data_IF_590543467133
#
_entry.id   IF_590543467133
#
_cell.length_a   1.000
_cell.length_b   1.000
_cell.length_c   1.000
_cell.angle_alpha   90.00
_cell.angle_beta   90.00
_cell.angle_gamma   90.00
#
_symmetry.space_group_name_H-M   'P 1'
#
loop_
_entity.id
_entity.type
_entity.pdbx_description
1 polymer ?
#
# COMPACT_ATOMS: atom_id res chain seq x y z
N UNK A 1 23.24 50.46 -5.68
CA UNK A 1 21.65 51.16 -6.14
C UNK A 1 21.06 49.96 -6.91
N UNK A 2 20.14 49.12 -6.04
CA UNK A 2 19.02 49.99 -4.91
C UNK A 2 18.52 48.81 -3.83
N UNK A 3 18.52 49.19 -2.62
CA UNK A 3 17.93 48.23 -1.43
C UNK A 3 16.37 48.22 -1.70
N UNK A 4 16.18 46.97 -1.21
CA UNK A 4 14.85 47.25 -0.83
C UNK A 4 13.96 45.83 0.16
N UNK A 5 14.92 45.75 1.22
CA UNK A 5 13.92 45.71 2.80
C UNK A 5 12.72 44.92 2.79
N UNK A 6 12.71 43.94 3.57
CA UNK A 6 11.55 43.30 4.30
C UNK A 6 10.57 44.50 5.28
N UNK A 7 9.57 43.70 5.75
CA UNK A 7 9.05 44.40 6.95
C UNK A 7 8.70 43.29 7.88
N UNK A 8 9.18 43.77 8.99
CA UNK A 8 8.32 42.81 10.39
C UNK A 8 7.04 43.30 11.13
N UNK A 9 6.33 42.30 11.04
CA UNK A 9 5.44 42.77 12.58
C UNK A 9 4.91 44.02 13.27
N UNK A 10 3.53 44.22 13.43
CA UNK A 10 2.63 44.97 14.29
C UNK A 10 1.82 44.67 14.64
N UNK A 11 1.28 43.53 15.75
CA UNK A 11 0.16 43.94 16.92
C UNK A 11 -1.39 45.01 16.57
N UNK A 12 -2.11 44.59 16.69
CA UNK A 12 -3.17 45.56 17.74
C UNK A 12 -4.24 44.32 18.91
N UNK A 13 -4.49 44.60 19.61
CA UNK A 13 -5.53 43.94 20.30
C UNK A 13 -7.10 44.45 20.14
N UNK A 14 -7.77 43.93 20.70
CA UNK A 14 -9.25 43.74 21.23
C UNK A 14 -9.77 45.31 21.70
N UNK A 15 -11.28 45.67 21.78
CA UNK A 15 -11.96 45.46 22.53
C UNK A 15 -13.39 44.57 23.04
N UNK A 16 -13.35 44.38 24.22
CA UNK A 16 -14.87 43.77 24.57
C UNK A 16 -16.16 44.08 24.23
N UNK A 17 -17.19 43.93 24.09
CA UNK A 17 -18.65 44.69 24.60
C UNK A 17 -19.55 43.61 25.38
N UNK A 18 -19.83 43.97 26.66
CA UNK A 18 -20.48 43.52 27.74
C UNK A 18 -22.12 44.70 26.81
N UNK A 19 -22.83 43.82 27.39
CA UNK A 19 -24.12 44.18 27.55
C UNK A 19 -25.41 43.13 28.62
N UNK A 20 -25.46 44.02 29.91
CA UNK A 20 -26.46 43.22 30.66
C UNK A 20 -27.92 44.22 30.54
N UNK A 21 -29.51 43.39 30.54
CA UNK A 21 -29.78 42.83 31.71
C UNK A 21 -31.14 42.72 31.48
N UNK A 22 -32.08 41.64 32.03
CA UNK A 22 -32.83 42.03 32.28
C UNK A 22 -33.64 41.03 33.47
N UNK A 23 -34.17 41.39 35.13
CA UNK A 23 -34.97 40.47 36.18
C UNK A 23 -36.22 40.23 35.44
N UNK A 24 -36.50 38.97 36.53
CA UNK A 24 -37.78 38.50 36.86
C UNK A 24 -37.90 37.63 37.80
N UNK A 25 -38.10 38.02 39.16
CA UNK A 25 -38.18 37.19 39.96
C UNK A 25 -39.28 36.32 40.20
N UNK A 26 -39.26 35.25 41.08
CA UNK A 26 -39.67 34.83 41.78
C UNK A 26 -40.86 33.26 41.37
N UNK A 27 -41.71 32.37 42.34
CA UNK A 27 -40.77 31.94 43.85
C UNK A 27 -40.04 30.70 43.94
N UNK A 28 -40.04 30.89 45.04
CA UNK A 28 -39.22 30.02 45.77
C UNK A 28 -40.17 28.48 46.65
N UNK A 29 -39.81 27.23 46.21
CA UNK A 29 -40.42 26.19 46.76
C UNK A 29 -39.14 25.37 47.97
N UNK A 30 -39.62 25.72 48.50
CA UNK A 30 -39.24 25.24 50.22
C UNK A 30 -39.25 23.41 50.08
N UNK A 31 -37.96 22.42 49.56
CA UNK A 31 -38.05 20.99 50.22
C UNK A 31 -36.94 21.20 51.34
N UNK A 32 -37.10 21.39 52.51
CA UNK A 32 -37.49 20.19 53.55
C UNK A 32 -36.38 19.26 53.36
N UNK A 33 -34.89 19.37 54.28
CA UNK A 33 -34.22 18.50 53.97
C UNK A 33 -35.04 17.13 55.21
N UNK A 34 -34.54 16.02 54.40
CA UNK A 34 -35.17 14.76 54.74
C UNK A 34 -33.59 14.08 54.76
N UNK A 35 -32.73 14.24 55.88
CA UNK A 35 -31.88 13.43 56.24
C UNK A 35 -32.21 12.01 56.35
N UNK A 36 -32.03 11.07 55.11
CA UNK A 36 -32.41 9.61 55.76
C UNK A 36 -30.59 9.17 54.94
N UNK A 37 -30.07 8.56 56.07
CA UNK A 37 -28.64 8.15 56.10
C UNK A 37 -28.98 6.98 55.21
N UNK A 38 -27.80 7.12 54.84
CA UNK A 38 -26.93 5.71 54.46
C UNK A 38 -25.61 6.43 53.98
N UNK A 39 -24.61 6.66 54.91
CA UNK A 39 -23.58 6.10 55.77
C UNK A 39 -23.22 4.78 55.49
N UNK A 40 -22.77 4.26 53.77
CA UNK A 40 -22.31 2.99 53.88
C UNK A 40 -20.89 2.99 54.18
N UNK A 41 -20.79 2.83 55.38
CA UNK A 41 -18.82 2.27 56.23
C UNK A 41 -19.20 0.80 55.49
N UNK A 42 -18.19 1.20 54.46
CA UNK A 42 -17.55 -0.32 53.72
C UNK A 42 -16.58 -0.86 54.38
N UNK A 43 -16.85 -1.55 55.41
CA UNK A 43 -15.60 -2.39 56.06
C UNK A 43 -14.89 -2.65 54.65
N UNK A 44 -13.83 -2.92 54.09
CA UNK A 44 -13.11 -3.34 53.02
C UNK A 44 -13.20 -4.89 53.08
N UNK A 45 -13.72 -5.61 52.31
CA UNK A 45 -13.20 -7.48 52.49
C UNK A 45 -11.84 -7.61 52.32
N UNK A 46 -11.62 -8.54 52.57
CA UNK A 46 -10.35 -9.56 52.62
C UNK A 46 -9.69 -10.69 51.87
N UNK A 47 -8.66 -10.41 50.96
CA UNK A 47 -8.16 -11.81 50.39
C UNK A 47 -7.62 -12.91 50.90
N UNK A 48 -8.14 -13.98 50.40
CA UNK A 48 -7.75 -15.32 51.64
C UNK A 48 -7.15 -15.84 51.02
N UNK A 49 -6.30 -17.20 51.49
CA UNK A 49 -5.53 -17.98 50.93
C UNK A 49 -5.84 -19.28 51.50
N UNK A 50 -6.13 -20.33 50.92
CA UNK A 50 -6.36 -21.77 51.19
C UNK A 50 -5.47 -22.81 50.54
N UNK A 51 -4.46 -23.38 50.60
CA UNK A 51 -3.37 -24.28 49.56
C UNK A 51 -3.13 -23.86 48.09
N UNK A 52 -2.71 -22.52 48.06
CA UNK A 52 -2.25 -21.76 47.62
C UNK A 52 -3.18 -20.92 46.32
N UNK A 53 -4.33 -21.41 46.87
CA UNK A 53 -6.13 -21.01 46.26
C UNK A 53 -6.15 -19.41 46.62
N UNK A 54 -6.76 -18.41 45.69
CA UNK A 54 -6.35 -17.11 46.43
C UNK A 54 -8.32 -17.34 46.39
N UNK A 55 -8.86 -16.74 47.20
CA UNK A 55 -10.59 -15.79 47.47
C UNK A 55 -10.74 -15.02 47.51
N UNK A 56 -11.55 -14.32 47.67
CA UNK A 56 -11.99 -12.79 48.67
C UNK A 56 -13.58 -13.08 49.27
N UNK A 57 -13.35 -12.92 50.22
CA UNK A 57 -14.51 -12.33 51.29
C UNK A 57 -14.42 -10.61 51.46
N UNK A 58 -15.61 -10.68 51.76
CA UNK A 58 -16.62 -9.20 51.99
C UNK A 58 -16.79 -9.15 53.29
N UNK A 59 -17.50 -8.10 53.40
CA UNK A 59 -17.34 -7.75 55.17
C UNK A 59 -18.61 -8.41 55.58
N UNK A 60 -19.27 -8.55 55.21
CA UNK A 60 -20.38 -9.42 55.30
C UNK A 60 -19.87 -11.39 55.39
N UNK A 61 -19.21 -11.68 55.57
CA UNK A 61 -18.34 -12.96 55.64
C UNK A 61 -18.59 -13.71 54.70
N UNK A 62 -19.44 -13.36 53.26
CA UNK A 62 -20.02 -14.40 52.43
C UNK A 62 -18.33 -13.89 51.32
N UNK A 63 -18.72 -14.80 50.21
CA UNK A 63 -17.16 -15.00 49.32
C UNK A 63 -17.65 -14.58 47.83
N UNK A 64 -16.93 -14.07 47.18
CA UNK A 64 -16.70 -13.57 45.41
C UNK A 64 -17.64 -14.76 44.69
N UNK A 65 -18.92 -14.86 44.16
CA UNK A 65 -19.20 -16.01 43.22
C UNK A 65 -18.29 -15.68 41.76
N UNK A 66 -18.63 -17.03 41.17
CA UNK A 66 -18.37 -17.11 39.80
C UNK A 66 -18.43 -15.75 39.40
N UNK A 67 -17.78 -15.43 38.11
CA UNK A 67 -17.71 -14.34 37.18
C UNK A 67 -17.07 -13.27 37.43
N UNK A 68 -16.98 -12.24 37.17
CA UNK A 68 -16.33 -11.15 36.68
C UNK A 68 -16.44 -9.91 38.23
N UNK A 69 -15.43 -9.30 38.76
CA UNK A 69 -15.80 -8.90 39.96
C UNK A 69 -14.61 -7.34 39.71
N UNK A 70 -15.29 -6.33 39.89
CA UNK A 70 -14.47 -5.11 40.58
C UNK A 70 -14.44 -5.25 41.55
N UNK A 71 -13.02 -5.36 42.45
CA UNK A 71 -12.51 -4.87 43.77
C UNK A 71 -11.16 -3.86 43.94
N UNK A 72 -11.52 -2.79 44.67
CA UNK A 72 -10.80 -1.51 44.77
C UNK A 72 -9.77 -1.70 43.34
N UNK A 73 -10.91 -1.06 42.48
CA UNK A 73 -10.47 -0.52 41.19
C UNK A 73 -9.89 -1.45 40.01
N UNK A 74 -9.72 -2.51 40.36
CA UNK A 74 -9.24 -3.98 39.59
C UNK A 74 -10.15 -4.73 39.54
N UNK A 75 -9.96 -5.20 38.16
CA UNK A 75 -10.80 -6.70 37.72
C UNK A 75 -10.27 -7.70 38.01
N UNK A 76 -11.20 -8.95 38.04
CA UNK A 76 -10.86 -10.08 38.34
C UNK A 76 -11.76 -11.14 38.10
N UNK A 77 -11.97 -12.38 37.80
CA UNK A 77 -12.81 -13.28 37.29
C UNK A 77 -12.54 -14.69 37.98
N UNK A 78 -13.76 -15.29 38.64
CA UNK A 78 -13.60 -16.24 39.95
C UNK A 78 -14.14 -17.66 39.06
N UNK A 79 -14.04 -18.63 39.63
CA UNK A 79 -14.71 -19.80 39.19
C UNK A 79 -15.69 -20.13 39.89
N UNK A 80 -16.34 -20.97 39.63
CA UNK A 80 -17.57 -21.65 40.53
C UNK A 80 -17.41 -21.53 41.58
N UNK A 81 -15.99 -22.10 42.72
CA UNK A 81 -15.97 -22.39 43.78
C UNK A 81 -15.53 -20.75 44.44
N UNK A 82 -15.65 -19.50 43.45
CA UNK A 82 -15.33 -18.53 43.96
C UNK A 82 -13.67 -18.49 44.39
N UNK A 83 -12.98 -19.11 43.79
CA UNK A 83 -11.83 -18.75 43.52
C UNK A 83 -11.19 -17.85 42.23
N UNK A 84 -10.12 -16.75 42.54
CA UNK A 84 -9.56 -16.07 41.35
C UNK A 84 -8.63 -16.41 40.43
N UNK A 85 -9.55 -16.90 39.20
CA UNK A 85 -8.58 -17.36 37.72
C UNK A 85 -7.52 -16.31 37.86
N UNK A 86 -5.91 -17.29 37.85
CA UNK A 86 -4.89 -16.35 37.48
C UNK A 86 -4.50 -17.38 35.80
N UNK A 87 -2.86 -17.01 35.17
CA UNK A 87 -2.63 -17.05 33.93
C UNK A 87 -3.84 -17.23 32.80
N UNK A 88 -3.76 -18.08 32.12
CA UNK A 88 -4.89 -17.64 30.55
C UNK A 88 -5.97 -18.05 31.25
N UNK A 89 -7.23 -18.27 30.76
CA UNK A 89 -8.60 -18.36 31.28
C UNK A 89 -9.35 -18.38 29.97
N UNK A 90 -10.34 -18.66 29.54
CA UNK A 90 -11.79 -18.24 28.98
C UNK A 90 -12.54 -18.35 29.37
N UNK A 91 -13.86 -17.05 28.40
CA UNK A 91 -15.23 -16.55 29.21
C UNK A 91 -15.49 -16.65 28.23
N UNK A 92 -16.59 -17.77 28.03
CA UNK A 92 -17.15 -17.73 26.32
C UNK A 92 -16.08 -17.95 25.21
N UNK A 93 -16.26 -17.20 24.20
CA UNK A 93 -15.28 -17.14 23.11
C UNK A 93 -13.92 -16.39 23.23
N UNK A 94 -14.11 -15.70 24.60
CA UNK A 94 -12.99 -14.56 24.94
C UNK A 94 -11.92 -14.92 25.45
N UNK A 95 -10.35 -14.40 25.57
CA UNK A 95 -9.53 -14.65 26.57
C UNK A 95 -8.86 -14.04 27.41
N UNK A 96 -8.61 -14.04 28.58
CA UNK A 96 -7.77 -13.38 29.78
C UNK A 96 -6.66 -13.68 30.41
N UNK A 97 -5.50 -13.10 30.82
CA UNK A 97 -5.33 -13.29 31.86
C UNK A 97 -5.23 -12.54 33.07
N UNK A 98 -5.24 -13.64 33.86
CA UNK A 98 -5.03 -13.28 35.53
C UNK A 98 -3.44 -13.13 35.86
N UNK A 99 -3.28 -11.91 36.84
CA UNK A 99 -2.10 -11.89 37.14
C UNK A 99 -1.40 -12.82 38.32
N UNK A 100 -0.34 -13.69 37.95
CA UNK A 100 0.47 -14.71 39.11
C UNK A 100 1.16 -14.07 39.90
N UNK A 101 1.34 -13.12 40.22
CA UNK A 101 1.84 -12.47 41.64
C UNK A 101 1.69 -13.34 42.76
N UNK A 102 2.47 -13.48 43.81
CA UNK A 102 2.23 -13.76 45.11
C UNK A 102 1.94 -13.01 46.19
N UNK A 103 1.79 -11.04 45.62
CA UNK A 103 1.41 -10.30 47.07
C UNK A 103 0.29 -10.33 46.39
N UNK A 104 -0.38 -10.00 47.96
CA UNK A 104 -2.26 -10.50 48.04
C UNK A 104 -2.45 -9.29 47.56
N UNK A 105 -3.83 -9.44 47.18
CA UNK A 105 -4.56 -8.52 46.33
C UNK A 105 -4.13 -8.14 45.37
N UNK A 106 -2.74 -8.49 44.59
CA UNK A 106 -2.02 -8.39 43.36
C UNK A 106 -2.46 -9.84 41.90
N UNK A 107 -2.62 -10.84 43.24
CA UNK A 107 -2.73 -12.30 42.53
C UNK A 107 -3.76 -11.75 41.89
N UNK A 108 -4.52 -12.36 40.28
CA UNK A 108 -5.85 -12.40 39.51
C UNK A 108 -6.19 -11.43 38.92
N UNK A 109 -5.50 -10.01 39.23
CA UNK A 109 -5.95 -8.86 39.05
C UNK A 109 -5.58 -8.95 36.75
N UNK A 110 -7.06 -8.62 36.30
CA UNK A 110 -6.44 -8.91 35.40
C UNK A 110 -5.77 -7.93 34.09
N UNK A 111 -4.83 -8.65 33.22
CA UNK A 111 -3.99 -7.71 32.22
C UNK A 111 -4.92 -6.81 31.78
N UNK A 112 -4.17 -5.36 31.22
CA UNK A 112 -4.88 -4.72 30.38
C UNK A 112 -3.82 -3.68 29.37
N UNK A 113 -4.03 -3.83 28.40
CA UNK A 113 -2.77 -2.94 27.53
C UNK A 113 -1.95 -4.02 26.95
N UNK A 114 -0.81 -3.60 26.65
CA UNK A 114 0.55 -4.38 25.79
C UNK A 114 0.85 -5.05 27.22
N UNK A 115 1.20 -6.74 27.25
CA UNK A 115 1.79 -7.42 28.30
C UNK A 115 2.66 -8.60 26.90
N UNK A 116 3.71 -8.63 27.74
CA UNK A 116 4.82 -9.83 27.43
C UNK A 116 4.38 -10.65 27.97
N UNK A 117 3.94 -12.40 27.24
CA UNK A 117 4.07 -13.53 27.94
C UNK A 117 4.76 -14.70 27.17
N UNK A 118 5.69 -15.11 28.07
CA UNK A 118 6.35 -16.10 27.46
C UNK A 118 6.93 -15.86 26.37
N UNK A 119 7.96 -14.24 26.24
CA UNK A 119 8.36 -14.27 24.82
C UNK A 119 7.30 -13.46 23.93
N UNK A 120 6.12 -13.44 23.80
CA UNK A 120 4.93 -12.98 22.92
C UNK A 120 4.14 -12.00 23.42
N UNK A 121 3.99 -10.86 22.84
CA UNK A 121 3.24 -9.55 22.98
C UNK A 121 2.03 -9.43 23.17
N UNK A 122 0.90 -9.58 23.38
CA UNK A 122 -0.78 -9.45 24.04
C UNK A 122 -0.92 -8.07 23.95
N UNK A 123 -2.56 -7.80 23.24
CA UNK A 123 -3.24 -6.79 23.87
C UNK A 123 -4.03 -6.91 24.81
N UNK A 124 -4.45 -6.68 25.97
CA UNK A 124 -5.42 -6.75 26.64
C UNK A 124 -7.06 -5.19 26.46
N UNK A 125 -7.82 -5.78 26.27
CA UNK A 125 -8.67 -4.16 26.20
C UNK A 125 -8.76 -3.56 27.50
N UNK A 126 -8.36 -2.35 27.33
CA UNK A 126 -8.37 -1.31 28.59
C UNK A 126 -10.22 -0.69 28.64
N UNK A 127 -11.02 -1.29 27.84
CA UNK A 127 -12.27 -0.56 27.63
C UNK A 127 -12.88 -1.03 28.81
N UNK A 128 -13.70 -0.24 29.53
CA UNK A 128 -14.28 -0.18 30.94
C UNK A 128 -15.47 -1.08 30.67
N UNK A 129 -16.20 -2.08 31.85
CA UNK A 129 -16.91 -2.56 31.95
C UNK A 129 -16.87 -4.23 31.99
N UNK A 130 -17.76 -4.99 33.00
CA UNK A 130 -18.00 -6.28 32.66
C UNK A 130 -17.74 -7.01 31.44
N UNK A 131 -16.96 -7.89 31.21
CA UNK A 131 -16.26 -8.78 30.59
C UNK A 131 -15.95 -8.04 29.15
N UNK A 132 -15.34 -6.73 29.12
CA UNK A 132 -15.02 -6.22 28.08
C UNK A 132 -13.75 -5.25 28.53
N UNK A 133 -13.33 -5.02 29.90
CA UNK A 133 -11.92 -5.21 30.31
C UNK A 133 -10.96 -6.02 30.61
N UNK A 134 -9.89 -6.04 29.93
CA UNK A 134 -9.15 -7.59 30.23
C UNK A 134 -9.45 -8.82 28.92
N UNK A 135 -10.13 -8.04 27.97
CA UNK A 135 -10.53 -9.58 26.88
C UNK A 135 -9.16 -9.21 25.90
N UNK A 136 -8.49 -10.06 25.72
CA UNK A 136 -7.70 -10.68 24.45
C UNK A 136 -7.79 -9.81 23.40
N UNK A 137 -7.14 -8.84 22.42
CA UNK A 137 -7.66 -8.45 21.50
C UNK A 137 -7.20 -9.62 20.24
N UNK A 138 -7.65 -9.70 18.95
CA UNK A 138 -6.95 -10.24 17.89
C UNK A 138 -7.47 -9.30 17.00
N UNK A 139 -7.15 -9.73 15.06
CA UNK A 139 -7.03 -8.65 14.09
C UNK A 139 -6.36 -7.47 14.24
N UNK A 140 -7.01 -7.25 13.14
CA UNK A 140 -6.67 -5.29 12.75
C UNK A 140 -6.99 -4.58 14.21
N UNK A 141 -6.21 -3.39 15.06
CA UNK A 141 -6.69 -3.08 15.76
C UNK A 141 -5.35 -1.74 15.75
N UNK A 142 -6.65 -0.53 16.42
CA UNK A 142 -5.63 1.01 16.15
C UNK A 142 -5.54 1.46 17.52
N UNK A 143 -4.78 1.35 17.92
CA UNK A 143 -4.08 1.74 19.65
C UNK A 143 -3.23 2.47 19.73
N UNK A 144 -3.79 3.57 20.12
CA UNK A 144 -3.18 5.12 20.42
C UNK A 144 -2.24 5.78 19.13
N UNK A 145 -3.45 5.70 17.97
CA UNK A 145 -2.86 6.07 17.12
C UNK A 145 -2.46 5.38 15.63
N UNK A 146 -1.57 4.18 16.45
CA UNK A 146 -1.01 3.18 15.53
C UNK A 146 -2.24 2.32 15.18
N UNK A 147 -1.48 1.04 14.08
CA UNK A 147 -2.27 0.38 13.40
C UNK A 147 -1.81 -1.16 13.49
N UNK A 148 -1.87 -2.00 13.96
CA UNK A 148 -1.42 -3.00 14.56
C UNK A 148 -2.52 -4.57 13.89
N UNK A 149 -1.67 -5.41 13.87
CA UNK A 149 -2.49 -6.85 13.45
C UNK A 149 -2.00 -7.66 14.37
N UNK A 150 -3.20 -8.29 15.54
CA UNK A 150 -2.71 -9.30 16.35
C UNK A 150 -3.49 -10.79 15.74
N UNK A 151 -2.25 -11.64 16.19
CA UNK A 151 -2.51 -13.05 15.31
C UNK A 151 -3.82 -13.63 15.70
N UNK A 152 -4.30 -14.90 15.31
CA UNK A 152 -5.61 -15.52 16.18
C UNK A 152 -5.10 -16.01 17.35
N UNK A 153 -4.27 -16.39 17.74
CA UNK A 153 -3.42 -16.52 19.09
C UNK A 153 -3.10 -15.55 20.08
N UNK A 154 -3.91 -14.14 19.40
CA UNK A 154 -3.38 -12.71 20.53
C UNK A 154 -2.35 -12.21 20.03
N UNK A 155 -1.02 -12.38 19.61
CA UNK A 155 -0.03 -12.27 19.70
C UNK A 155 0.37 -11.17 18.62
N UNK A 156 0.99 -10.12 18.49
CA UNK A 156 1.32 -8.63 17.47
C UNK A 156 1.65 -9.24 16.65
N UNK A 157 1.65 -9.25 15.24
CA UNK A 157 2.51 -9.64 13.98
C UNK A 157 3.75 -8.74 13.87
N UNK A 158 4.74 -8.85 13.71
CA UNK A 158 6.25 -8.57 12.76
C UNK A 158 6.99 -9.02 11.92
N UNK A 159 7.58 -7.61 11.44
CA UNK A 159 7.80 -8.09 10.07
C UNK A 159 7.06 -8.23 8.70
N UNK A 160 7.00 -8.71 7.83
CA UNK A 160 5.97 -9.43 6.50
C UNK A 160 5.17 -9.85 6.80
N UNK A 161 4.10 -10.05 6.39
CA UNK A 161 2.94 -10.79 6.63
C UNK A 161 1.83 -10.34 5.22
N UNK A 162 1.38 -11.28 5.01
CA UNK A 162 -0.39 -11.43 3.81
C UNK A 162 -0.50 -11.42 5.11
N UNK A 163 -1.81 -10.37 4.70
CA UNK A 163 -3.11 -10.47 5.03
C UNK A 163 -4.34 -9.91 4.11
N UNK A 164 -5.08 -10.70 4.12
CA UNK A 164 -6.59 -10.58 2.86
C UNK A 164 -5.46 -10.15 1.30
N UNK A 165 -5.05 -10.72 1.12
CA UNK A 165 -3.91 -10.90 -0.11
C UNK A 165 -3.13 -9.93 -0.49
N UNK A 166 -3.50 -9.35 0.71
CA UNK A 166 -2.15 -8.05 1.03
C UNK A 166 -0.45 -7.88 1.11
N UNK A 167 0.62 -7.74 1.50
CA UNK A 167 1.52 -7.88 1.60
C UNK A 167 2.05 -5.94 2.47
N UNK A 168 1.52 -6.98 3.99
CA UNK A 168 2.29 -5.27 5.08
C UNK A 168 3.47 -5.79 5.45
N UNK A 169 3.77 -4.47 5.86
CA UNK A 169 5.02 -4.71 7.20
C UNK A 169 4.92 -4.24 8.59
N UNK A 170 5.23 -4.95 9.40
CA UNK A 170 5.08 -4.11 10.69
C UNK A 170 6.48 -3.91 11.44
N UNK A 171 6.86 -3.41 12.59
CA UNK A 171 7.72 -2.94 12.36
C UNK A 171 8.65 -3.92 13.79
N UNK A 172 9.80 -4.35 13.22
CA UNK A 172 10.29 -5.55 14.02
C UNK A 172 10.90 -5.14 15.68
N UNK A 173 10.94 -3.14 15.44
CA UNK A 173 11.71 -3.11 16.76
C UNK A 173 11.44 -1.46 17.34
N UNK A 174 11.82 -1.35 18.50
CA UNK A 174 11.57 -0.26 18.83
C UNK A 174 12.29 1.28 18.54
N UNK A 175 13.81 0.60 17.68
CA UNK A 175 14.50 1.61 17.29
C UNK A 175 14.12 2.63 16.26
N UNK A 176 13.09 1.69 15.59
CA UNK A 176 12.08 2.44 14.16
C UNK A 176 10.89 2.85 14.12
N UNK A 177 10.22 2.98 15.63
CA UNK A 177 9.64 3.08 15.97
C UNK A 177 8.90 1.93 16.70
N UNK A 178 7.65 2.02 17.29
CA UNK A 178 6.50 0.91 18.18
C UNK A 178 6.51 -0.68 17.35
N UNK A 179 7.35 -1.21 18.06
CA UNK A 179 7.42 -2.90 17.59
C UNK A 179 5.72 -3.09 17.58
N UNK A 180 5.46 -3.70 15.97
CA UNK A 180 4.09 -4.43 15.60
C UNK A 180 3.51 -3.69 14.58
N UNK A 181 4.18 -2.24 14.95
CA UNK A 181 2.95 -0.91 14.44
C UNK A 181 3.29 -1.28 12.77
N UNK A 182 2.13 -0.71 12.48
CA UNK A 182 1.97 -1.19 10.54
C UNK A 182 2.77 0.11 10.09
N UNK A 183 4.04 0.02 9.15
CA UNK A 183 4.38 0.57 8.49
C UNK A 183 4.29 1.79 7.19
N UNK A 184 4.10 2.52 6.96
CA UNK A 184 3.74 3.42 5.90
C UNK A 184 4.85 4.03 4.89
N UNK A 185 4.48 4.48 3.73
CA UNK A 185 5.46 5.45 2.86
C UNK A 185 6.93 4.54 2.51
N UNK A 186 7.53 4.85 2.48
CA UNK A 186 9.10 4.63 2.33
C UNK A 186 9.82 4.03 3.50
N UNK A 187 10.10 2.43 2.87
CA UNK A 187 11.01 1.70 3.85
C UNK A 187 11.97 1.34 3.65
N UNK A 188 13.57 0.83 4.06
CA UNK A 188 14.55 -0.11 3.39
C UNK A 188 14.13 -1.37 4.33
N UNK A 189 14.06 -1.82 3.85
CA UNK A 189 13.79 -3.27 4.97
C UNK A 189 14.87 -4.20 4.16
N UNK A 190 16.03 -4.92 4.51
CA UNK A 190 16.97 -5.86 4.09
C UNK A 190 17.49 -5.47 3.37
N UNK A 191 18.29 -4.42 2.91
CA UNK A 191 19.14 -3.50 2.12
C UNK A 191 17.80 -2.90 0.68
N UNK A 192 16.72 -4.03 0.25
CA UNK A 192 15.58 -3.58 -0.66
C UNK A 192 14.60 -2.19 0.18
N UNK A 193 14.08 -1.19 -0.92
CA UNK A 193 13.57 -0.14 -0.83
C UNK A 193 12.03 -0.56 -1.58
N UNK A 194 11.50 0.07 -0.45
CA UNK A 194 9.48 0.14 -0.66
C UNK A 194 9.23 0.70 -0.41
N UNK A 195 7.79 0.89 -1.04
CA UNK A 195 7.06 1.87 -0.85
C UNK A 195 5.49 1.19 -0.20
N UNK A 196 5.00 1.95 0.78
CA UNK A 196 3.82 1.05 1.53
C UNK A 196 2.98 2.19 1.48
N UNK A 197 1.75 1.71 0.86
CA UNK A 197 0.15 3.00 0.45
C UNK A 197 0.58 3.70 1.98
N UNK A 198 0.25 5.27 2.02
CA UNK A 198 0.16 5.91 2.91
C UNK A 198 -1.34 6.34 3.02
N UNK A 199 -2.08 6.30 2.16
CA UNK A 199 -3.32 6.32 2.32
C UNK A 199 -4.62 5.45 1.57
N UNK A 200 -6.13 4.85 2.12
CA UNK A 200 -6.54 3.68 1.46
C UNK A 200 -7.22 4.35 -0.30
N UNK A 201 -6.80 5.71 -0.66
CA UNK A 201 -7.61 6.06 -1.85
C UNK A 201 -6.80 5.51 -2.67
N UNK A 202 -5.65 4.57 -3.06
CA UNK A 202 -5.37 3.80 -4.33
C UNK A 202 -5.20 2.51 -3.73
N UNK A 203 -5.76 1.79 -2.66
CA UNK A 203 -6.00 0.87 -2.19
C UNK A 203 -5.74 0.85 -0.91
N UNK A 204 -5.61 -0.92 -0.29
CA UNK A 204 -5.54 -0.85 1.21
C UNK A 204 -3.95 0.19 1.90
N UNK A 205 -4.31 0.91 2.42
CA UNK A 205 -3.14 1.52 3.25
C UNK A 205 -2.25 0.37 4.31
N UNK A 206 -1.38 0.71 4.19
CA UNK A 206 0.08 -0.27 4.45
C UNK A 206 0.33 -0.78 3.77
N UNK A 207 -0.32 -1.36 2.82
CA UNK A 207 0.02 -2.59 1.72
C UNK A 207 0.76 -1.97 0.18
N UNK A 208 1.77 -2.86 0.36
CA UNK A 208 2.93 -2.42 -0.98
C UNK A 208 2.41 -2.18 -1.96
N UNK A 209 3.52 -1.44 -2.60
CA UNK A 209 2.91 -1.59 -4.25
C UNK A 209 3.68 -2.89 -4.73
N UNK A 210 3.33 -3.19 -5.67
CA UNK A 210 3.96 -4.29 -6.71
C UNK A 210 3.41 -4.43 -7.71
N UNK A 211 4.61 -4.76 -9.04
CA UNK A 211 4.59 -4.94 -10.35
C UNK A 211 3.30 -3.95 -11.17
N UNK A 212 4.16 -2.47 -10.75
CA UNK A 212 3.09 -1.48 -10.98
C UNK A 212 3.99 -0.18 -10.74
N UNK A 213 3.94 0.79 -12.25
CA UNK A 213 4.78 2.45 -11.98
C UNK A 213 3.43 2.88 -10.89
N UNK A 214 4.03 3.89 -10.08
CA UNK A 214 3.93 4.76 -8.83
C UNK A 214 4.23 6.17 -9.26
N UNK A 215 3.53 6.62 -9.28
CA UNK A 215 3.79 8.98 -8.98
C UNK A 215 3.53 9.01 -7.58
N UNK A 216 5.15 9.07 -6.93
CA UNK A 216 5.14 9.41 -5.10
C UNK A 216 5.53 10.80 -5.35
N UNK A 217 4.67 11.71 -4.94
CA UNK A 217 5.43 13.35 -4.70
C UNK A 217 6.00 13.92 -6.34
N UNK A 218 4.96 13.51 -7.47
CA UNK A 218 5.34 13.83 -8.76
C UNK A 218 6.82 13.18 -9.67
N UNK A 219 7.14 12.31 -8.86
CA UNK A 219 8.49 11.37 -9.38
C UNK A 219 7.56 9.89 -9.51
N UNK A 220 7.99 9.40 -10.61
CA UNK A 220 7.49 7.77 -11.21
C UNK A 220 8.56 6.91 -10.54
N UNK A 221 8.02 5.75 -10.28
CA UNK A 221 8.62 5.14 -9.38
C UNK A 221 7.99 3.26 -9.98
N UNK A 222 8.71 2.10 -10.23
CA UNK A 222 8.57 1.01 -10.50
C UNK A 222 8.49 0.33 -9.61
N UNK A 223 8.06 -0.86 -8.87
CA UNK A 223 7.93 -1.66 -7.52
C UNK A 223 7.88 -2.90 -8.58
N UNK A 224 9.11 -4.16 -8.48
CA UNK A 224 9.22 -5.11 -8.66
C UNK A 224 7.69 -6.25 -8.24
N UNK A 225 7.91 -7.40 -9.05
CA UNK A 225 7.11 -8.41 -7.99
C UNK A 225 6.84 -9.16 -6.56
N UNK A 226 8.27 -8.52 -5.97
CA UNK A 226 8.74 -8.65 -4.63
C UNK A 226 8.28 -7.18 -4.06
N UNK A 227 7.58 -6.44 -4.85
CA UNK A 227 7.20 -5.43 -3.81
C UNK A 227 8.52 -4.15 -4.11
N UNK A 228 9.88 -4.29 -4.13
CA UNK A 228 10.95 -3.76 -3.97
C UNK A 228 11.19 -2.60 -5.29
N UNK A 229 11.56 -1.62 -4.58
CA UNK A 229 12.03 -0.42 -5.79
C UNK A 229 12.70 -1.24 -7.04
N UNK A 230 12.80 -0.95 -8.29
CA UNK A 230 13.62 -1.15 -9.50
C UNK A 230 14.22 -0.04 -9.82
N UNK A 231 15.52 -0.50 -9.14
CA UNK A 231 16.35 0.78 -9.35
C UNK A 231 17.07 0.87 -10.88
N UNK A 232 16.81 -0.27 -11.95
CA UNK A 232 17.60 -0.42 -12.89
C UNK A 232 16.38 0.20 -14.09
N UNK A 233 14.99 0.43 -13.34
CA UNK A 233 14.11 0.58 -13.94
C UNK A 233 14.15 2.40 -14.90
N UNK A 234 14.73 2.35 -16.14
CA UNK A 234 15.20 3.33 -16.64
C UNK A 234 14.11 4.86 -16.42
N UNK A 235 14.88 5.77 -16.07
CA UNK A 235 13.71 7.10 -16.16
C UNK A 235 13.41 7.22 -17.65
N UNK A 236 12.71 8.30 -18.12
CA UNK A 236 12.07 8.72 -19.39
C UNK A 236 13.46 9.36 -20.43
N UNK A 237 14.42 10.05 -19.84
CA UNK A 237 15.23 10.46 -20.58
C UNK A 237 16.54 9.24 -20.39
N UNK A 238 16.68 8.54 -19.47
CA UNK A 238 17.48 7.30 -19.94
C UNK A 238 17.11 6.73 -21.14
N UNK A 239 15.75 6.17 -20.66
CA UNK A 239 14.93 5.53 -22.23
C UNK A 239 14.96 6.11 -23.45
N UNK A 240 14.94 7.22 -23.33
CA UNK A 240 14.99 7.85 -24.75
C UNK A 240 16.37 8.23 -25.24
N UNK A 241 17.63 8.72 -24.65
CA UNK A 241 19.03 8.19 -24.79
C UNK A 241 19.21 6.50 -25.53
N UNK A 242 19.20 6.35 -24.65
CA UNK A 242 19.36 4.45 -25.27
C UNK A 242 18.78 3.88 -26.66
N UNK A 243 17.06 4.57 -26.48
CA UNK A 243 16.76 3.68 -27.52
C UNK A 243 17.10 4.42 -28.72
N UNK A 244 17.01 5.89 -28.35
CA UNK A 244 18.15 6.51 -29.92
C UNK A 244 18.86 6.05 -30.62
N UNK A 245 19.63 5.42 -29.78
CA UNK A 245 20.86 5.43 -30.17
C UNK A 245 21.07 4.19 -30.64
N UNK A 246 20.35 3.43 -30.23
CA UNK A 246 19.69 1.96 -31.11
C UNK A 246 19.55 1.89 -31.84
N UNK A 247 18.37 2.77 -32.05
CA UNK A 247 17.73 3.15 -33.43
C UNK A 247 18.20 3.87 -34.67
N UNK A 248 19.91 4.82 -33.74
CA UNK A 248 20.66 5.48 -34.85
C UNK A 248 21.32 4.29 -35.65
N UNK A 249 21.58 3.43 -34.78
CA UNK A 249 22.71 2.09 -35.12
C UNK A 249 21.80 1.47 -35.82
N UNK A 250 20.35 1.27 -35.83
CA UNK A 250 19.91 0.10 -36.95
C UNK A 250 19.31 0.90 -38.01
N UNK A 251 18.88 1.86 -37.83
CA UNK A 251 19.03 2.68 -39.23
C UNK A 251 19.51 2.94 -40.52
N UNK A 252 20.97 2.51 -39.88
CA UNK A 252 22.29 2.77 -40.76
C UNK A 252 22.26 1.51 -41.67
N UNK A 253 21.35 0.53 -40.78
CA UNK A 253 21.37 -0.97 -41.61
C UNK A 253 19.89 -1.41 -42.67
N UNK A 254 18.93 -0.60 -41.95
CA UNK A 254 17.74 -1.04 -42.02
C UNK A 254 16.79 0.46 -43.18
N UNK A 255 17.35 1.68 -42.92
CA UNK A 255 16.93 2.54 -43.71
C UNK A 255 16.10 3.34 -42.84
N UNK A 256 15.14 2.91 -41.76
CA UNK A 256 14.37 2.86 -40.93
C UNK A 256 14.74 3.93 -40.06
N UNK A 257 13.76 5.32 -40.52
CA UNK A 257 13.97 6.36 -39.83
C UNK A 257 14.07 6.39 -38.09
N UNK A 258 15.09 6.96 -37.16
CA UNK A 258 15.62 6.55 -35.68
C UNK A 258 14.39 7.43 -35.10
N UNK A 259 14.08 8.33 -35.44
CA UNK A 259 13.30 8.94 -34.72
C UNK A 259 11.96 8.73 -34.50
N UNK A 260 11.62 8.15 -35.71
CA UNK A 260 10.00 7.42 -35.62
C UNK A 260 9.98 6.01 -35.34
N UNK A 261 10.79 5.11 -35.01
CA UNK A 261 11.67 4.08 -34.20
C UNK A 261 11.70 4.50 -33.08
N UNK A 262 12.34 5.59 -32.87
CA UNK A 262 12.14 5.86 -30.99
C UNK A 262 10.82 6.73 -30.69
N UNK A 263 10.10 6.96 -31.24
CA UNK A 263 8.50 7.57 -30.93
C UNK A 263 8.17 6.24 -30.83
N UNK A 264 7.64 5.62 -31.70
CA UNK A 264 7.00 4.37 -31.74
C UNK A 264 7.05 3.80 -30.42
N UNK A 265 8.52 3.49 -29.91
CA UNK A 265 9.03 2.85 -28.87
C UNK A 265 8.55 3.25 -27.43
N UNK A 266 8.83 4.98 -27.22
CA UNK A 266 8.21 5.54 -26.84
C UNK A 266 6.77 5.14 -26.76
N UNK A 267 5.79 5.81 -27.12
CA UNK A 267 3.99 5.14 -27.52
C UNK A 267 3.72 4.12 -26.73
N UNK A 268 4.57 3.30 -27.79
CA UNK A 268 3.85 1.50 -27.71
C UNK A 268 4.50 0.85 -26.15
N UNK A 269 5.44 0.93 -25.58
CA UNK A 269 5.96 0.90 -24.54
C UNK A 269 5.78 1.56 -23.25
N UNK A 270 5.01 3.04 -23.50
CA UNK A 270 5.41 4.22 -22.66
C UNK A 270 6.65 4.25 -21.70
N UNK A 271 7.72 4.53 -22.60
CA UNK A 271 9.25 4.96 -22.02
C UNK A 271 9.31 3.63 -21.54
N UNK A 272 9.11 2.35 -22.18
CA UNK A 272 9.41 1.04 -21.94
C UNK A 272 9.22 0.07 -20.41
N UNK A 273 8.39 0.95 -19.84
CA UNK A 273 7.66 1.26 -18.62
C UNK A 273 6.57 -0.47 -18.77
N UNK A 274 6.03 -0.85 -19.71
CA UNK A 274 5.05 -2.04 -20.03
C UNK A 274 5.70 -3.11 -19.70
N UNK A 275 5.22 -3.81 -18.75
CA UNK A 275 5.30 -5.28 -18.57
C UNK A 275 6.01 -6.23 -19.97
N UNK A 276 5.27 -6.15 -20.72
CA UNK A 276 5.79 -5.87 -21.75
C UNK A 276 6.79 -5.64 -22.65
N UNK A 277 7.31 -4.79 -22.36
CA UNK A 277 8.80 -4.16 -22.45
C UNK A 277 9.93 -4.43 -21.52
N UNK A 278 9.57 -4.51 -20.09
CA UNK A 278 10.59 -4.70 -19.47
C UNK A 278 10.97 -6.55 -19.12
N UNK A 279 9.89 -7.10 -19.51
CA UNK A 279 10.07 -8.65 -18.98
C UNK A 279 10.62 -9.27 -20.61
N UNK A 280 10.04 -8.73 -21.23
CA UNK A 280 10.37 -9.76 -22.76
C UNK A 280 10.67 -8.88 -24.12
N UNK A 281 11.31 -7.93 -23.60
CA UNK A 281 11.97 -6.28 -24.33
C UNK A 281 11.50 -5.72 -25.38
N UNK A 282 10.03 -6.44 -25.60
CA UNK A 282 9.17 -5.98 -26.67
C UNK A 282 8.58 -4.65 -26.36
N UNK A 283 9.34 -3.63 -27.17
CA UNK A 283 8.88 -2.12 -27.17
C UNK A 283 7.88 -1.73 -27.92
N UNK A 284 7.53 -2.55 -28.89
CA UNK A 284 6.41 -2.36 -30.35
C UNK A 284 5.05 -3.24 -30.24
N UNK A 285 5.14 -3.95 -29.32
CA UNK A 285 3.91 -4.31 -29.02
C UNK A 285 3.95 -5.97 -30.44
N UNK A 286 5.18 -6.60 -30.53
CA UNK A 286 4.91 -7.09 -31.94
C UNK A 286 3.98 -8.51 -31.19
N UNK A 287 3.44 -8.93 -31.94
CA UNK A 287 2.63 -10.19 -31.73
C UNK A 287 3.21 -11.63 -32.50
N UNK A 288 2.92 -12.51 -31.69
CA UNK A 288 4.09 -13.81 -32.20
C UNK A 288 3.13 -14.28 -33.54
N UNK A 289 1.71 -14.23 -33.39
CA UNK A 289 1.03 -14.21 -34.51
C UNK A 289 1.54 -13.74 -36.14
N UNK A 290 2.14 -12.09 -35.81
CA UNK A 290 2.68 -12.02 -37.26
C UNK A 290 3.95 -12.67 -37.61
N UNK A 291 4.17 -14.13 -37.16
CA UNK A 291 5.40 -14.90 -37.59
C UNK A 291 4.99 -15.83 -38.69
N UNK A 292 3.77 -15.80 -39.59
CA UNK A 292 3.71 -16.43 -40.58
C UNK A 292 4.60 -15.55 -41.85
N UNK A 293 5.63 -14.89 -41.07
CA UNK A 293 5.82 -13.64 -41.81
C UNK A 293 7.66 -14.42 -42.99
N UNK A 294 7.60 -13.85 -44.08
CA UNK A 294 8.33 -14.55 -45.23
C UNK A 294 9.67 -13.56 -45.50
N UNK A 295 9.83 -12.94 -44.15
CA UNK A 295 11.06 -11.91 -43.90
C UNK A 295 12.48 -12.56 -43.16
N UNK A 296 13.21 -12.37 -43.11
CA UNK A 296 13.82 -12.43 -42.41
C UNK A 296 14.04 -11.55 -40.92
N UNK A 297 13.73 -12.41 -39.80
CA UNK A 297 13.59 -11.94 -38.28
C UNK A 297 14.48 -12.06 -37.67
N UNK A 298 14.57 -11.09 -36.46
CA UNK A 298 15.74 -11.63 -35.44
C UNK A 298 14.83 -12.05 -34.32
N UNK A 299 13.52 -12.53 -34.08
CA UNK A 299 12.75 -12.86 -33.30
C UNK A 299 13.11 -14.43 -33.24
N UNK A 300 13.73 -15.20 -32.12
CA UNK A 300 14.27 -16.53 -32.53
C UNK A 300 13.36 -17.52 -31.73
N UNK A 301 11.98 -16.87 -31.76
CA UNK A 301 10.48 -17.92 -31.25
C UNK A 301 10.42 -17.55 -30.09
N UNK A 302 10.94 -16.94 -29.18
CA UNK A 302 10.21 -17.04 -27.74
C UNK A 302 9.24 -16.26 -28.05
N UNK A 303 8.40 -17.12 -26.64
CA UNK A 303 7.41 -15.91 -26.59
C UNK A 303 6.83 -15.26 -25.16
N UNK A 304 5.74 -14.44 -24.97
CA UNK A 304 5.17 -13.62 -23.88
C UNK A 304 3.94 -13.55 -23.60
N UNK A 305 3.18 -14.35 -22.62
CA UNK A 305 1.77 -14.59 -22.86
C UNK A 305 1.64 -13.00 -22.21
N UNK A 306 0.48 -12.73 -22.54
CA UNK A 306 -0.07 -11.18 -21.53
C UNK A 306 -1.57 -11.37 -21.19
N UNK A 307 -1.81 -11.25 -20.56
CA UNK A 307 -3.76 -11.73 -20.17
C UNK A 307 -4.25 -10.05 -19.79
N UNK A 308 -5.10 -10.09 -19.98
CA UNK A 308 -5.70 -8.84 -19.78
C UNK A 308 -7.38 -9.38 -19.80
N UNK A 309 -7.81 -8.16 -19.06
CA UNK A 309 -9.40 -8.42 -18.60
C UNK A 309 -10.41 -7.26 -19.34
N UNK A 310 -10.90 -7.81 -20.25
CA UNK A 310 -11.90 -7.00 -20.87
C UNK A 310 -13.11 -6.71 -20.43
N UNK A 311 -13.88 -5.59 -20.56
CA UNK A 311 -15.65 -5.84 -20.02
C UNK A 311 -16.25 -5.47 -21.53
N UNK A 312 -17.17 -6.66 -21.65
CA UNK A 312 -17.60 -6.36 -22.88
C UNK A 312 -18.87 -7.12 -22.40
N UNK A 313 -19.76 -6.14 -23.26
CA UNK A 313 -21.12 -6.58 -23.39
C UNK A 313 -21.42 -6.90 -21.68
N UNK A 314 -21.45 -6.53 -20.91
CA UNK A 314 -21.87 -6.50 -19.33
C UNK A 314 -21.09 -7.67 -18.44
N UNK A 315 -19.91 -8.09 -18.99
CA UNK A 315 -19.22 -9.47 -18.67
C UNK A 315 -17.60 -9.07 -18.66
N UNK A 316 -17.10 -9.15 -17.62
CA UNK A 316 -15.52 -9.89 -17.75
C UNK A 316 -14.96 -10.66 -18.24
N UNK A 317 -14.43 -10.72 -19.87
CA UNK A 317 -13.36 -11.74 -20.25
C UNK A 317 -12.09 -11.68 -19.54
N UNK A 318 -11.10 -12.87 -19.85
CA UNK A 318 -9.92 -12.72 -19.86
C UNK A 318 -9.42 -13.10 -21.51
N UNK A 319 -8.44 -12.08 -21.63
CA UNK A 319 -8.06 -12.25 -22.93
C UNK A 319 -6.37 -12.33 -23.46
N UNK A 320 -6.05 -13.48 -23.40
CA UNK A 320 -4.75 -13.49 -23.41
C UNK A 320 -3.99 -13.43 -24.93
N UNK A 321 -3.34 -12.73 -24.70
CA UNK A 321 -2.30 -12.22 -26.60
C UNK A 321 -1.14 -12.67 -26.07
N UNK A 322 -0.17 -13.62 -27.05
CA UNK A 322 0.66 -13.88 -27.40
C UNK A 322 1.66 -12.85 -28.10
N UNK A 323 2.82 -12.59 -26.79
CA UNK A 323 3.47 -11.36 -27.86
C UNK A 323 5.15 -12.21 -28.22
N UNK A 324 5.80 -11.91 -29.12
CA UNK A 324 7.45 -12.24 -29.36
C UNK A 324 7.96 -11.56 -28.32
N UNK A 325 9.16 -12.44 -27.78
CA UNK A 325 9.98 -11.79 -26.31
C UNK A 325 11.56 -11.54 -27.13
N UNK A 326 12.23 -11.06 -26.89
CA UNK A 326 13.45 -10.76 -27.25
C UNK A 326 14.75 -10.50 -26.33
N UNK A 327 15.76 -11.00 -26.64
CA UNK A 327 16.86 -10.96 -25.60
C UNK A 327 17.30 -9.74 -25.28
N UNK A 328 17.18 -8.53 -26.32
CA UNK A 328 17.97 -7.64 -26.10
C UNK A 328 16.14 -6.58 -26.65
N UNK A 329 16.49 -4.78 -26.15
CA UNK A 329 15.92 -3.93 -27.30
C UNK A 329 16.46 -3.63 -28.49
N UNK A 330 17.76 -4.37 -28.63
CA UNK A 330 18.36 -4.08 -30.35
C UNK A 330 17.67 -5.10 -31.02
N UNK A 331 17.32 -6.23 -30.88
CA UNK A 331 16.65 -7.39 -31.69
C UNK A 331 15.13 -6.57 -31.50
N UNK A 332 14.37 -6.35 -30.62
CA UNK A 332 13.26 -5.51 -30.86
C UNK A 332 12.88 -4.45 -31.90
N UNK A 333 14.31 -3.76 -32.04
CA UNK A 333 14.30 -2.95 -32.89
C UNK A 333 14.63 -3.76 -34.18
N UNK A 334 15.49 -4.23 -34.56
CA UNK A 334 16.14 -4.78 -35.62
C UNK A 334 14.10 -5.21 -36.20
N UNK A 335 14.07 -6.52 -35.35
CA UNK A 335 12.63 -7.00 -35.62
C UNK A 335 11.32 -6.12 -36.20
N UNK A 336 11.68 -5.29 -35.93
CA UNK A 336 10.46 -3.53 -36.00
C UNK A 336 10.57 -3.02 -37.42
N UNK A 337 12.17 -3.20 -37.56
CA UNK A 337 12.66 -2.62 -38.74
C UNK A 337 12.22 -3.33 -39.56
N UNK A 338 12.35 -4.51 -39.15
CA UNK A 338 12.45 -5.70 -40.68
C UNK A 338 10.83 -5.74 -41.34
N UNK A 339 10.00 -5.83 -40.18
CA UNK A 339 8.34 -5.58 -40.51
C UNK A 339 8.39 -4.24 -41.07
N UNK A 340 8.45 -3.08 -40.95
CA UNK A 340 8.68 -1.94 -41.47
C UNK A 340 9.07 -2.23 -42.89
N UNK A 341 10.08 -2.81 -43.37
CA UNK A 341 10.79 -2.89 -44.96
C UNK A 341 10.09 -3.98 -45.62
N UNK A 342 9.52 -4.88 -44.64
CA UNK A 342 8.99 -6.17 -45.48
C UNK A 342 7.99 -6.69 -45.17
N UNK A 343 6.89 -6.33 -44.73
CA UNK A 343 5.98 -6.98 -44.44
C UNK A 343 5.09 -6.61 -45.72
N UNK A 344 4.37 -7.58 -46.00
CA UNK A 344 2.94 -7.68 -47.52
C UNK A 344 1.37 -7.51 -47.28
N UNK A 345 1.26 -7.57 -47.48
CA UNK A 345 -0.38 -7.65 -47.69
C UNK A 345 -0.65 -8.02 -49.29
N UNK A 346 -1.14 -8.74 -49.29
CA UNK A 346 -1.20 -10.17 -50.86
C UNK A 346 0.26 -10.13 -51.60
N UNK A 347 0.49 -9.49 -52.38
CA UNK A 347 1.84 -9.37 -53.21
C UNK A 347 2.10 -8.13 -53.04
N UNK A 348 1.73 -6.79 -52.13
CA UNK A 348 2.29 -5.92 -52.06
C UNK A 348 2.96 -5.40 -51.10
N UNK A 349 3.76 -4.68 -50.62
CA UNK A 349 4.49 -4.32 -49.61
C UNK A 349 3.36 -3.52 -48.48
N UNK A 350 3.00 -3.15 -47.28
CA UNK A 350 2.91 -2.65 -46.48
C UNK A 350 2.75 -1.44 -46.24
N UNK A 351 4.20 -1.04 -46.08
CA UNK A 351 4.64 0.07 -46.18
C UNK A 351 5.49 0.96 -46.82
N UNK A 352 5.30 0.80 -48.42
CA UNK A 352 5.89 1.37 -49.44
C UNK A 352 6.72 2.20 -49.15
N UNK A 353 8.22 2.83 -49.55
CA UNK A 353 8.62 3.99 -49.12
C UNK A 353 8.81 4.43 -48.41
N UNK A 354 8.46 3.68 -47.14
CA UNK A 354 8.92 3.76 -45.51
C UNK A 354 10.55 3.89 -45.62
N UNK A 355 11.67 2.69 -46.14
CA UNK A 355 13.03 2.42 -46.66
C UNK A 355 13.76 4.07 -47.00
N UNK A 356 14.78 4.34 -46.24
CA UNK A 356 15.56 5.13 -46.68
C UNK A 356 14.46 6.79 -46.80
N UNK A 357 13.36 6.72 -46.57
CA UNK A 357 12.79 8.30 -46.38
C UNK A 357 13.86 9.31 -45.33
N UNK A 358 13.87 10.54 -45.65
CA UNK A 358 14.47 11.29 -44.60
C UNK A 358 13.67 11.93 -43.99
N UNK A 359 11.83 11.89 -44.00
CA UNK A 359 10.77 12.66 -43.94
C UNK A 359 10.27 12.22 -42.85
N UNK A 360 10.28 12.31 -41.06
CA UNK A 360 9.29 11.65 -40.41
C UNK A 360 8.30 11.83 -40.47
N UNK A 361 7.42 12.95 -40.70
CA UNK A 361 6.13 12.85 -40.99
C UNK A 361 5.53 12.38 -42.16
N UNK A 362 5.96 11.87 -43.03
CA UNK A 362 5.86 11.58 -44.42
C UNK A 362 5.77 9.99 -44.20
N UNK A 363 7.08 9.29 -43.51
CA UNK A 363 7.28 8.24 -42.70
C UNK A 363 6.38 7.77 -42.08
N UNK A 364 6.05 8.56 -40.86
CA UNK A 364 4.53 7.84 -39.89
C UNK A 364 3.29 8.24 -41.08
N UNK A 365 3.00 8.82 -41.79
CA UNK A 365 1.95 9.00 -43.01
C UNK A 365 1.97 7.85 -43.74
N UNK A 366 3.07 7.02 -44.12
CA UNK A 366 2.40 5.72 -44.57
C UNK A 366 2.97 4.49 -43.52
N UNK A 367 3.49 4.98 -42.62
CA UNK A 367 3.20 3.26 -41.58
C UNK A 367 1.81 3.54 -41.19
N UNK A 368 1.05 4.70 -40.77
CA UNK A 368 -0.40 4.32 -40.79
C UNK A 368 -1.35 3.69 -41.90
N UNK A 369 -0.84 4.85 -43.54
CA UNK A 369 -1.81 3.68 -44.11
C UNK A 369 -1.30 2.65 -44.60
N UNK A 370 -0.45 2.08 -44.15
CA UNK A 370 -0.02 0.50 -44.35
C UNK A 370 -0.46 -0.10 -43.33
N UNK A 371 -1.89 0.55 -42.70
CA UNK A 371 -2.36 -0.62 -41.33
C UNK A 371 -1.59 -0.83 -40.04
N UNK A 372 -1.01 -0.02 -39.80
CA UNK A 372 0.20 0.14 -38.17
C UNK A 372 -0.79 0.36 -37.27
N UNK A 373 -1.69 1.32 -37.36
CA UNK A 373 -2.52 1.84 -36.51
C UNK A 373 -3.67 2.38 -36.74
N UNK A 374 -4.84 1.65 -36.41
CA UNK A 374 -5.99 2.67 -36.61
C UNK A 374 -6.65 4.07 -35.59
N UNK A 375 -5.98 4.47 -34.79
CA UNK A 375 -6.12 6.10 -33.77
C UNK A 375 -5.74 6.35 -34.88
N UNK A 376 -6.75 7.87 -35.59
CA UNK A 376 -7.03 8.73 -35.74
C UNK A 376 -5.46 9.89 -35.61
N UNK A 377 -5.59 9.66 -34.21
CA UNK A 377 -4.50 10.78 -33.87
C UNK A 377 -2.52 10.12 -34.26
N UNK A 378 -2.72 8.88 -34.20
CA UNK A 378 -1.37 8.49 -34.38
C UNK A 378 -0.18 9.44 -35.33
N UNK A 379 -0.51 10.01 -36.08
CA UNK A 379 0.41 10.69 -37.11
C UNK A 379 1.14 11.63 -35.84
N UNK A 380 -0.50 12.75 -35.31
CA UNK A 380 -0.15 13.93 -34.38
C UNK A 380 0.89 13.25 -33.18
N UNK A 381 0.73 12.45 -32.27
CA UNK A 381 0.89 11.91 -31.70
C UNK A 381 2.54 11.57 -31.06
N UNK A 382 3.26 11.40 -32.87
CA UNK A 382 4.22 10.56 -33.00
C UNK A 382 5.52 11.89 -33.54
N UNK A 383 4.47 12.43 -34.38
CA UNK A 383 5.11 13.84 -35.09
C UNK A 383 5.63 14.73 -33.05
N UNK A 384 4.47 14.91 -32.01
CA UNK A 384 4.61 15.44 -30.80
C UNK A 384 5.47 15.25 -30.05
N UNK A 385 5.81 13.55 -30.10
CA UNK A 385 6.71 13.13 -29.20
C UNK A 385 8.29 13.25 -30.03
N UNK A 386 8.26 13.58 -31.51
CA UNK A 386 9.38 13.91 -32.14
C UNK A 386 9.96 14.75 -31.49
N UNK A 387 9.08 16.34 -31.73
CA UNK A 387 9.66 17.29 -31.78
C UNK A 387 9.87 17.53 -30.28
N UNK A 388 8.62 16.57 -28.99
CA UNK A 388 9.49 17.08 -27.94
C UNK A 388 10.48 16.94 -27.03
N UNK A 389 11.25 15.66 -27.62
CA UNK A 389 12.26 14.99 -27.22
C UNK A 389 13.47 15.73 -28.41
N UNK A 390 13.39 16.15 -29.47
CA UNK A 390 13.82 16.52 -30.77
C UNK A 390 14.51 15.30 -31.21
N UNK A 391 13.90 14.46 -31.60
CA UNK A 391 14.46 12.82 -31.57
C UNK A 391 15.08 12.99 -32.93
N UNK A 392 14.95 14.13 -33.59
CA UNK A 392 15.75 13.71 -34.90
C UNK A 392 17.17 14.39 -35.09
N UNK A 393 17.65 14.47 -33.83
CA UNK A 393 19.01 14.32 -33.47
C UNK A 393 19.62 12.98 -33.62
N UNK A 394 18.48 11.72 -33.97
CA UNK A 394 19.15 10.11 -34.01
C UNK A 394 19.04 9.85 -35.23
N UNK A 395 18.50 11.01 -36.18
CA UNK A 395 18.40 10.54 -37.84
C UNK A 395 20.23 11.32 -38.50
N UNK A 396 20.83 11.33 -37.59
CA UNK A 396 22.33 10.92 -38.33
C UNK A 396 23.46 10.40 -38.99
#
# INVERSE_FOLDING_TARGET
>A
MKHVLCPKRLWRLLPLLCLAFLLAAGPAFSQRAEATGSKTSSSAGKWVVKKGKTRYRYANKTYAKKGFRKINGHWYYFDQNGYVKTGWFSVGKSRYYGNKSSAKGKTGRLYTGWHTIKGKTYYFSTKSGKGKRGKMLTGWQTIDKGTYYLGKDGAVCTGWKKIGGNYFYFLKSSKKGTKGRMATGWKTINGKKYYLRTSGKKGVKGARYTSEWVTIKGERYYFNKDGSLNRDAMTEKQFIQTIGKLASRDMKKSGILASVTTAQAILESGYGTSSLAMEAHNLFGMKASLSGNTWKSSWDGKTFKKTTKEYLNNKWYTITDTFRSYSSFAESLADHSAYLSYAKNGNKLRYKGVVGNKNYRKTIKLIKKGGYATDPQYVSKLCSIIKRYNLTQFDK
#
